data_IF_081833954254
#
_entry.id   IF_081833954254
#
_cell.length_a   1.000
_cell.length_b   1.000
_cell.length_c   1.000
_cell.angle_alpha   90.00
_cell.angle_beta   90.00
_cell.angle_gamma   90.00
#
_symmetry.space_group_name_H-M   'P 1'
#
loop_
_entity.id
_entity.type
_entity.pdbx_description
1 polymer ?
#
# COMPACT_ATOMS: atom_id res chain seq x y z
N UNK A 1 23.46 10.50 12.13
CA UNK A 1 22.08 11.02 11.68
C UNK A 1 21.45 9.58 10.92
N UNK A 2 20.49 9.23 11.54
CA UNK A 2 19.37 7.94 11.47
C UNK A 2 18.65 8.73 9.85
N UNK A 3 18.43 7.76 8.53
CA UNK A 3 17.85 8.31 7.56
C UNK A 3 16.43 6.94 7.63
N UNK A 4 15.39 7.56 7.71
CA UNK A 4 14.13 6.84 7.90
C UNK A 4 13.88 6.98 6.09
N UNK A 5 13.56 6.03 5.61
CA UNK A 5 12.51 5.88 4.00
C UNK A 5 11.75 5.03 4.28
N UNK A 6 10.59 5.17 3.62
CA UNK A 6 9.33 4.74 3.43
C UNK A 6 8.56 5.23 2.42
N UNK A 7 7.41 3.83 1.57
CA UNK A 7 6.85 4.18 0.20
C UNK A 7 5.33 4.09 1.38
N UNK A 8 4.72 5.44 0.45
CA UNK A 8 2.95 5.20 0.74
C UNK A 8 2.42 5.39 -0.84
N UNK A 9 1.28 3.49 -0.71
CA UNK A 9 0.63 3.89 -1.66
C UNK A 9 -0.77 4.10 -1.12
N UNK A 10 -1.46 5.27 -1.66
CA UNK A 10 -3.12 5.21 -1.92
C UNK A 10 -3.55 4.26 -2.70
N UNK A 11 -4.53 3.71 -1.94
CA UNK A 11 -5.44 2.65 -2.80
C UNK A 11 -7.01 2.68 -2.40
N UNK A 12 -7.36 3.46 -3.73
CA UNK A 12 -9.15 3.26 -3.58
C UNK A 12 -9.50 2.22 -2.76
N UNK A 13 -10.03 1.66 -1.73
CA UNK A 13 -10.47 0.44 -1.05
C UNK A 13 -12.11 0.85 -0.92
N UNK A 14 -13.33 -0.25 -0.99
CA UNK A 14 -14.45 -0.27 -0.66
C UNK A 14 -14.97 -0.04 0.63
N UNK A 15 -15.29 0.52 1.25
CA UNK A 15 -15.76 0.59 2.31
C UNK A 15 -16.69 -0.42 2.67
N UNK A 16 -17.33 -1.03 1.56
CA UNK A 16 -18.76 -2.49 1.85
C UNK A 16 -17.83 -3.78 1.98
N UNK A 17 -18.74 -4.93 2.65
CA UNK A 17 -17.90 -6.40 2.76
C UNK A 17 -18.34 -6.72 1.49
N UNK A 18 -17.70 -7.35 0.72
CA UNK A 18 -17.98 -8.73 0.09
C UNK A 18 -18.72 -9.48 0.72
N UNK A 19 -19.84 -10.09 0.25
CA UNK A 19 -21.17 -10.81 0.64
C UNK A 19 -21.92 -10.28 1.95
N UNK A 20 -21.94 -9.25 1.78
CA UNK A 20 -22.82 -8.26 2.95
C UNK A 20 -23.51 -7.32 2.13
N UNK A 21 -24.99 -6.89 2.37
CA UNK A 21 -25.55 -6.09 2.52
C UNK A 21 -25.97 -6.01 0.77
N UNK A 22 -25.29 -4.55 0.46
CA UNK A 22 -25.66 -4.05 -1.32
C UNK A 22 -24.20 -4.70 -1.61
N UNK A 23 -23.34 -5.52 -1.10
CA UNK A 23 -22.53 -5.97 -2.23
C UNK A 23 -22.37 -7.50 -2.15
N UNK A 24 -23.31 -8.37 -3.34
CA UNK A 24 -23.86 -9.48 -3.03
C UNK A 24 -22.68 -10.73 -3.87
N UNK A 25 -22.55 -11.81 -3.19
CA UNK A 25 -21.64 -12.57 -3.58
C UNK A 25 -22.07 -13.10 -5.30
N UNK A 26 -21.35 -12.54 -6.12
CA UNK A 26 -21.81 -13.22 -7.25
C UNK A 26 -20.73 -14.37 -7.60
N UNK A 27 -21.08 -16.03 -8.27
CA UNK A 27 -20.19 -16.46 -8.34
C UNK A 27 -18.61 -15.94 -9.32
N UNK A 28 -17.24 -16.41 -8.79
CA UNK A 28 -16.20 -15.77 -9.51
C UNK A 28 -15.28 -15.24 -8.56
N UNK A 29 -14.23 -14.99 -9.65
CA UNK A 29 -12.61 -14.22 -8.86
C UNK A 29 -13.39 -13.23 -7.21
N UNK A 30 -12.45 -13.63 -6.72
CA UNK A 30 -11.88 -12.88 -5.33
C UNK A 30 -12.58 -11.76 -5.54
N UNK A 31 -13.26 -10.90 -4.27
CA UNK A 31 -13.14 -9.36 -4.42
C UNK A 31 -12.19 -8.97 -3.45
N UNK A 32 -11.10 -8.27 -3.46
CA UNK A 32 -10.02 -7.22 -2.78
C UNK A 32 -10.94 -5.80 -2.64
N UNK A 33 -11.81 -5.73 -2.29
CA UNK A 33 -12.49 -4.35 -2.06
C UNK A 33 -11.89 -3.61 -2.68
N UNK A 34 -10.82 -3.62 -4.00
CA UNK A 34 -10.00 -2.69 -4.97
C UNK A 34 -11.25 -2.55 -5.92
N UNK A 35 -11.12 -1.16 -6.92
CA UNK A 35 -11.71 -0.58 -7.29
C UNK A 35 -11.92 -1.85 -8.45
N UNK A 36 -10.83 -2.42 -9.18
CA UNK A 36 -10.58 -3.11 -10.24
C UNK A 36 -11.64 -4.43 -9.77
N UNK A 37 -11.41 -4.92 -8.65
CA UNK A 37 -11.67 -6.24 -8.38
C UNK A 37 -13.44 -6.27 -7.85
N UNK A 38 -13.96 -5.04 -7.32
CA UNK A 38 -15.29 -4.58 -7.29
C UNK A 38 -16.23 -5.24 -8.01
N UNK A 39 -17.12 -6.05 -7.82
CA UNK A 39 -17.87 -6.66 -8.52
C UNK A 39 -19.76 -5.97 -8.58
N UNK A 40 -19.19 -4.93 -7.62
CA UNK A 40 -20.45 -3.81 -7.35
C UNK A 40 -20.17 -2.33 -8.15
N UNK A 41 -19.81 -1.99 -8.73
CA UNK A 41 -18.86 -0.81 -9.11
C UNK A 41 -19.76 0.34 -9.00
N UNK A 42 -21.09 0.28 -9.31
CA UNK A 42 -22.26 0.99 -9.10
C UNK A 42 -22.34 1.40 -7.72
N UNK A 43 -22.08 0.50 -7.00
CA UNK A 43 -22.28 0.48 -5.34
C UNK A 43 -20.49 0.83 -4.97
N UNK A 44 -20.16 1.24 -5.34
CA UNK A 44 -18.72 1.23 -4.51
C UNK A 44 -18.50 2.50 -3.92
N UNK A 45 -18.16 2.43 -2.60
CA UNK A 45 -18.18 3.74 -1.35
C UNK A 45 -16.74 3.96 -0.95
N UNK A 46 -16.05 4.87 -1.78
CA UNK A 46 -14.41 5.40 -1.63
C UNK A 46 -14.14 5.69 -0.17
N UNK A 47 -13.49 4.56 0.27
CA UNK A 47 -13.00 4.99 1.58
C UNK A 47 -10.85 4.96 1.15
N UNK A 48 -10.30 5.29 0.98
CA UNK A 48 -8.84 5.45 0.69
C UNK A 48 -8.46 5.07 1.83
N UNK A 49 -7.10 3.61 1.50
CA UNK A 49 -6.15 3.52 2.50
C UNK A 49 -4.93 3.28 2.16
N UNK A 50 -4.02 4.27 2.75
CA UNK A 50 -2.79 4.29 2.85
C UNK A 50 -1.85 3.17 3.22
N UNK A 51 -1.48 2.44 2.07
CA UNK A 51 -0.55 1.30 2.46
C UNK A 51 0.95 2.19 2.86
N UNK A 52 1.85 1.56 3.85
CA UNK A 52 3.21 2.33 4.24
C UNK A 52 4.24 1.42 4.24
N UNK A 53 4.98 1.26 3.92
CA UNK A 53 6.66 -0.03 3.05
C UNK A 53 7.52 0.73 3.83
N UNK A 54 8.33 -0.10 4.75
CA UNK A 54 9.97 0.83 4.78
C UNK A 54 10.94 -0.08 4.74
N UNK A 55 11.86 0.47 4.85
CA UNK A 55 13.08 -0.49 5.10
C UNK A 55 13.32 -0.88 6.17
N UNK A 56 13.61 -2.52 6.31
CA UNK A 56 13.67 -3.05 8.14
C UNK A 56 15.05 -2.79 8.50
N UNK A 57 14.65 -1.67 9.43
CA UNK A 57 15.90 -0.93 10.11
C UNK A 57 15.24 -1.30 11.97
N UNK A 58 16.25 -1.30 12.46
CA UNK A 58 16.26 -1.87 13.70
C UNK A 58 15.36 -0.45 14.56
N UNK A 59 15.54 0.71 14.01
CA UNK A 59 15.22 1.22 14.84
C UNK A 59 13.31 2.35 14.07
N UNK A 60 13.25 1.59 13.26
CA UNK A 60 11.57 1.81 12.82
C UNK A 60 10.73 1.90 14.13
N UNK A 61 10.67 0.95 15.12
CA UNK A 61 9.70 1.12 16.10
C UNK A 61 10.02 2.30 17.10
N UNK A 62 11.08 2.71 16.90
CA UNK A 62 11.43 4.36 17.75
C UNK A 62 10.98 5.24 17.20
N UNK A 63 10.79 5.09 15.57
CA UNK A 63 10.21 6.22 14.89
C UNK A 63 8.63 7.21 15.63
N UNK A 64 8.31 6.17 15.43
CA UNK A 64 6.36 6.15 15.59
C UNK A 64 6.29 6.56 14.59
N UNK A 65 6.44 5.82 13.10
CA UNK A 65 6.01 6.24 12.18
C UNK A 65 4.97 4.26 12.11
N UNK A 66 3.83 4.34 11.90
CA UNK A 66 3.14 3.29 11.78
C UNK A 66 2.89 2.87 10.08
N UNK A 67 4.04 1.44 9.91
CA UNK A 67 4.05 0.80 8.81
C UNK A 67 3.17 -0.38 8.89
N UNK A 68 2.59 -0.54 7.42
CA UNK A 68 2.17 -1.96 6.96
C UNK A 68 2.96 -3.13 7.23
N UNK A 69 4.30 -2.62 6.47
CA UNK A 69 4.84 -3.45 6.47
C UNK A 69 7.01 -3.13 6.37
N UNK A 70 8.10 -4.06 7.03
CA UNK A 70 9.20 -3.46 6.86
C UNK A 70 9.62 -4.73 5.36
N UNK A 71 9.74 -4.51 4.04
CA UNK A 71 10.03 -5.46 3.51
C UNK A 71 10.68 -4.57 2.22
N UNK A 72 11.05 -3.01 1.93
CA UNK A 72 11.88 -2.77 1.04
C UNK A 72 13.30 -3.05 1.16
N UNK A 73 14.15 -3.60 0.34
CA UNK A 73 15.61 -3.76 0.11
C UNK A 73 16.16 -2.89 -0.63
N UNK A 74 15.33 -2.33 -1.66
CA UNK A 74 16.46 -1.42 -2.47
C UNK A 74 14.97 -0.55 -3.16
N UNK A 75 15.50 1.41 -3.29
CA UNK A 75 14.52 2.05 -4.11
C UNK A 75 15.22 3.02 -4.70
N UNK A 76 15.37 2.82 -6.26
CA UNK A 76 15.79 3.39 -7.25
C UNK A 76 15.22 4.69 -7.37
N UNK A 77 15.50 6.21 -7.35
CA UNK A 77 14.24 7.04 -8.03
C UNK A 77 15.00 7.93 -8.88
N UNK A 78 14.08 7.94 -9.82
CA UNK A 78 15.20 9.21 -11.45
C UNK A 78 13.43 10.41 -11.31
N UNK A 79 14.10 11.49 -10.99
CA UNK A 79 13.49 12.66 -10.38
C UNK A 79 12.91 12.82 -12.09
N UNK A 80 11.95 13.91 -11.99
CA UNK A 80 11.75 14.48 -13.84
C UNK A 80 12.48 15.21 -14.09
N UNK A 81 12.69 15.83 -15.10
CA UNK A 81 13.50 16.77 -15.70
C UNK A 81 12.42 17.81 -16.77
N UNK A 82 12.16 18.98 -16.41
CA UNK A 82 11.64 19.85 -17.22
C UNK A 82 12.94 20.38 -17.74
N UNK A 83 13.13 20.09 -19.39
CA UNK A 83 14.22 21.02 -19.63
C UNK A 83 13.29 22.12 -20.44
N UNK A 84 13.75 23.72 -19.80
CA UNK A 84 13.26 24.78 -20.50
C UNK A 84 13.76 25.17 -21.81
N UNK A 85 13.38 24.71 -23.20
CA UNK A 85 14.04 25.12 -24.10
C UNK A 85 14.40 24.04 -25.45
N UNK A 86 14.03 22.29 -25.08
CA UNK A 86 14.12 21.63 -26.01
C UNK A 86 12.26 20.32 -25.40
N UNK A 87 11.65 20.53 -26.20
CA UNK A 87 10.24 19.84 -25.86
C UNK A 87 9.89 18.51 -25.26
N UNK A 88 10.89 17.94 -24.51
CA UNK A 88 10.74 16.46 -24.13
C UNK A 88 11.02 17.19 -22.87
N UNK A 89 9.67 16.92 -21.88
CA UNK A 89 10.49 16.05 -20.52
C UNK A 89 10.17 15.05 -19.74
N UNK A 90 11.28 14.59 -19.08
CA UNK A 90 11.22 12.98 -18.30
C UNK A 90 10.32 13.09 -17.49
N UNK A 91 9.65 11.87 -17.72
CA UNK A 91 9.02 11.60 -16.42
C UNK A 91 9.49 10.91 -15.15
N UNK A 92 9.14 11.66 -13.80
CA UNK A 92 10.06 10.84 -13.02
C UNK A 92 9.29 9.33 -13.04
N UNK A 93 10.08 8.22 -12.17
CA UNK A 93 10.20 7.08 -12.26
C UNK A 93 10.14 6.60 -10.74
N UNK A 94 10.41 5.35 -10.41
CA UNK A 94 10.57 5.09 -9.24
C UNK A 94 10.29 3.74 -9.17
N UNK A 95 11.54 2.83 -8.80
CA UNK A 95 11.58 1.77 -8.64
C UNK A 95 12.09 1.38 -7.12
N UNK A 96 11.34 0.04 -6.77
CA UNK A 96 11.21 -0.17 -5.71
C UNK A 96 11.09 -1.97 -5.64
N UNK A 97 12.55 -2.70 -4.52
CA UNK A 97 12.46 -3.85 -4.87
C UNK A 97 11.87 -4.18 -3.49
N UNK A 98 10.86 -5.45 -3.52
CA UNK A 98 10.57 -5.94 -2.00
C UNK A 98 10.28 -7.17 -1.40
N UNK A 99 11.03 -7.34 -0.36
CA UNK A 99 11.07 -9.09 -0.39
C UNK A 99 9.97 -9.46 0.20
N UNK A 100 9.50 -10.40 -0.69
CA UNK A 100 8.39 -11.36 -0.49
C UNK A 100 8.08 -12.35 1.02
N UNK A 101 7.03 -12.18 1.65
CA UNK A 101 6.73 -12.74 2.76
C UNK A 101 5.74 -14.32 2.66
N UNK A 102 7.36 -14.88 3.75
CA UNK A 102 7.03 -16.40 3.41
C UNK A 102 5.79 -17.09 3.72
N UNK A 103 4.55 -16.32 4.30
CA UNK A 103 2.96 -17.07 4.39
C UNK A 103 2.03 -16.20 3.36
N UNK A 104 1.13 -17.03 2.55
CA UNK A 104 0.33 -16.32 1.79
C UNK A 104 -1.20 -16.32 2.39
N UNK A 105 -0.92 -16.17 3.60
CA UNK A 105 -2.39 -16.68 4.28
C UNK A 105 -2.98 -15.35 5.47
N UNK A 106 -1.45 -14.33 6.02
CA UNK A 106 -1.88 -13.25 6.59
C UNK A 106 -1.84 -11.91 6.18
N UNK A 107 -3.36 -12.07 5.61
CA UNK A 107 -3.60 -10.75 5.29
C UNK A 107 -3.46 -9.73 5.26
N UNK A 108 -2.51 -8.87 4.41
CA UNK A 108 -1.88 -7.37 4.40
C UNK A 108 -2.63 -6.54 5.57
N UNK A 109 -3.35 -6.70 5.65
CA UNK A 109 -4.41 -5.68 6.81
C UNK A 109 -4.29 -6.05 8.37
N UNK A 110 -3.80 -7.59 8.57
CA UNK A 110 -4.10 -8.30 10.17
C UNK A 110 -2.70 -7.36 10.98
N UNK A 111 -1.55 -7.48 10.13
CA UNK A 111 -0.11 -7.18 10.97
C UNK A 111 -0.40 -5.37 11.18
N UNK A 112 -0.91 -5.10 10.65
CA UNK A 112 -0.71 -3.22 11.00
C UNK A 112 -1.80 -3.16 12.32
N UNK A 113 -2.77 -3.99 12.40
CA UNK A 113 -4.03 -4.08 13.21
C UNK A 113 -2.82 -4.46 15.00
N UNK A 114 -1.97 -5.59 14.91
CA UNK A 114 -0.91 -6.24 15.82
C UNK A 114 -0.50 -5.44 16.42
N UNK A 115 0.31 -4.23 15.61
CA UNK A 115 1.45 -3.47 16.05
C UNK A 115 0.59 -2.14 16.74
N UNK A 116 -0.73 -2.19 16.62
CA UNK A 116 -1.44 -1.49 17.60
C UNK A 116 -1.84 -1.66 18.63
N UNK A 117 -1.92 -3.22 18.72
CA UNK A 117 -2.22 -4.14 20.22
C UNK A 117 -1.25 -4.36 21.03
N UNK A 118 0.24 -4.24 21.05
CA UNK A 118 1.13 -4.57 22.01
C UNK A 118 1.60 -3.50 22.23
N UNK A 119 1.43 -2.32 22.37
CA UNK A 119 1.58 -1.16 23.15
C UNK A 119 0.68 -1.19 24.64
N UNK A 120 0.83 -2.14 25.53
CA UNK A 120 0.60 -1.77 26.72
C UNK A 120 1.04 -2.58 27.41
#
# INVERSE_FOLDING_TARGET
>A
MKQLTFIEIDLDYCALRFGEGACNTTAGEKCFNTKATCKARTRFVNEPVTLRFAIGTSYLPESGIDYTAACIEDISFMPATVSLGENLGTRASLDVTMRDFLYPETGFLWLSRQAVQTGS
#
